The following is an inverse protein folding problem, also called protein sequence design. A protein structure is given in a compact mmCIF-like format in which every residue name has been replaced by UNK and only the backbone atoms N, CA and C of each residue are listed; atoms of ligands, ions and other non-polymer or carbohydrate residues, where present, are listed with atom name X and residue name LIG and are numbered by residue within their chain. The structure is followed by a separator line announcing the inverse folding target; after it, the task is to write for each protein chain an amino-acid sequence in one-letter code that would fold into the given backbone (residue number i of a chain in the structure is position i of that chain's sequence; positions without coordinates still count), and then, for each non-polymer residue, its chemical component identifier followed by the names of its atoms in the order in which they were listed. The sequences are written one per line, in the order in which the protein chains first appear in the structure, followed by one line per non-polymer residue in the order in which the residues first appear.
data_IF_892159759860
#
_entry.id   IF_892159759860
#
_cell.length_a   1.000
_cell.length_b   1.000
_cell.length_c   1.000
_cell.angle_alpha   90.00
_cell.angle_beta   90.00
_cell.angle_gamma   90.00
#
_symmetry.space_group_name_H-M   'P 1'
#
loop_
_entity.id
_entity.type
_entity.pdbx_description
1 polymer ?
#
# COMPACT_ATOMS: atom_id res chain seq x y z
N UNK A 1 -20.10 -20.56 -2.17
CA UNK A 1 -20.78 -20.78 -0.50
C UNK A 1 -20.14 -19.20 -0.40
N UNK A 2 -21.43 -18.46 -0.13
CA UNK A 2 -21.43 -16.94 0.42
C UNK A 2 -20.80 -16.94 1.64
N UNK A 3 -19.58 -16.15 1.59
CA UNK A 3 -18.68 -15.41 2.91
C UNK A 3 -19.70 -14.83 3.72
N UNK A 4 -19.98 -14.71 5.37
CA UNK A 4 -20.76 -14.07 5.90
C UNK A 4 -19.80 -13.15 7.00
N UNK A 5 -20.14 -11.91 7.25
CA UNK A 5 -19.30 -11.09 7.71
C UNK A 5 -19.16 -11.46 9.48
N UNK A 6 -18.21 -11.29 10.15
CA UNK A 6 -17.81 -11.68 11.39
C UNK A 6 -18.55 -10.50 12.18
N UNK A 7 -17.41 -9.52 11.62
CA UNK A 7 -17.81 -8.16 12.67
C UNK A 7 -16.54 -7.09 11.85
N UNK A 8 -17.68 -6.39 12.30
CA UNK A 8 -17.12 -4.69 11.13
C UNK A 8 -16.22 -4.03 12.72
N UNK A 9 -14.98 -3.55 12.02
CA UNK A 9 -14.28 -2.63 13.02
C UNK A 9 -14.06 -1.01 12.18
N UNK A 10 -14.46 0.14 12.76
CA UNK A 10 -13.90 1.25 12.55
C UNK A 10 -12.56 1.62 12.34
N UNK A 11 -12.43 1.98 11.32
CA UNK A 11 -10.75 2.94 11.48
C UNK A 11 -10.40 3.89 12.35
N UNK A 12 -9.26 3.81 12.64
CA UNK A 12 -9.13 5.01 13.55
C UNK A 12 -7.96 5.95 13.07
N UNK A 13 -8.07 7.04 12.76
CA UNK A 13 -7.41 8.04 12.93
C UNK A 13 -5.81 8.44 13.29
N UNK A 14 -5.06 8.30 12.60
CA UNK A 14 -3.17 8.18 13.71
C UNK A 14 -2.75 9.09 12.76
N UNK A 15 -1.24 9.45 13.31
CA UNK A 15 -0.69 10.50 12.77
C UNK A 15 0.82 9.85 12.47
N UNK A 16 0.94 9.90 11.32
CA UNK A 16 2.27 8.65 11.27
C UNK A 16 3.49 9.82 10.23
N UNK A 17 4.18 9.07 10.05
CA UNK A 17 5.40 9.64 9.55
C UNK A 17 5.95 11.12 9.87
N UNK A 18 6.01 11.72 8.75
CA UNK A 18 6.02 13.84 9.63
C UNK A 18 4.71 14.49 10.00
N UNK A 19 3.91 13.66 10.05
CA UNK A 19 2.65 14.44 10.76
C UNK A 19 1.57 13.84 9.50
N UNK A 20 1.44 12.80 8.86
CA UNK A 20 0.73 12.84 7.76
C UNK A 20 -0.43 12.22 8.55
N UNK A 21 -1.72 12.28 8.08
CA UNK A 21 -3.10 11.76 8.77
C UNK A 21 -3.72 10.36 8.09
N UNK A 22 -3.63 9.64 8.41
CA UNK A 22 -4.08 7.99 7.86
C UNK A 22 -5.03 7.84 8.49
N UNK A 23 -5.85 6.88 8.16
CA UNK A 23 -7.16 6.08 9.43
C UNK A 23 -6.71 4.69 8.93
N UNK A 24 -6.23 3.78 10.26
CA UNK A 24 -5.81 2.63 10.20
C UNK A 24 -6.56 2.06 10.38
N UNK A 25 -6.94 0.49 9.54
CA UNK A 25 -7.85 -0.53 9.65
C UNK A 25 -7.22 -1.46 10.06
N UNK A 26 -6.16 -1.75 10.08
CA UNK A 26 -5.69 -3.20 10.86
C UNK A 26 -4.01 -2.77 11.30
N UNK A 27 -3.92 -2.91 12.32
CA UNK A 27 -2.87 -2.87 13.03
C UNK A 27 -2.55 -4.14 13.75
N UNK A 28 -0.64 -3.80 15.05
CA UNK A 28 -0.51 -5.01 15.51
C UNK A 28 -1.44 -6.16 16.03
N UNK A 29 -2.67 -5.24 16.51
CA UNK A 29 -3.62 -6.62 17.46
C UNK A 29 -4.05 -7.61 16.40
N UNK A 30 -4.55 -7.21 15.27
CA UNK A 30 -5.23 -8.03 14.60
C UNK A 30 -4.39 -9.11 13.86
N UNK A 31 -2.77 -8.83 13.56
CA UNK A 31 -1.95 -9.45 12.87
C UNK A 31 -2.42 -11.41 12.83
N UNK A 32 -2.54 -12.11 13.83
CA UNK A 32 -3.38 -13.17 14.29
C UNK A 32 -4.85 -13.72 13.45
N UNK A 33 -5.34 -12.76 13.48
CA UNK A 33 -7.08 -12.78 13.20
C UNK A 33 -6.80 -12.75 11.33
N UNK A 34 -5.62 -12.12 10.45
CA UNK A 34 -5.51 -11.15 9.33
C UNK A 34 -4.10 -11.81 8.44
N UNK A 35 -3.73 -12.77 9.45
CA UNK A 35 -2.34 -13.28 8.58
C UNK A 35 -3.02 -13.74 6.81
N UNK A 36 -1.93 -12.70 5.94
CA UNK A 36 -0.91 -12.83 6.25
C UNK A 36 -0.82 -10.80 6.19
N UNK A 37 -1.71 -10.37 6.33
CA UNK A 37 -1.72 -8.91 6.62
C UNK A 37 -1.18 -7.93 8.19
N UNK A 38 -0.21 -7.56 8.21
CA UNK A 38 -0.09 -6.82 9.02
C UNK A 38 -0.03 -5.65 9.45
N UNK A 39 -1.04 -4.72 8.60
CA UNK A 39 -1.19 -3.09 8.81
C UNK A 39 -1.83 -3.13 7.63
N UNK A 40 -3.06 -2.05 7.29
CA UNK A 40 -3.96 -1.69 6.39
C UNK A 40 -4.15 -0.45 6.89
N UNK A 41 -3.39 0.89 6.15
CA UNK A 41 -3.84 2.29 6.62
C UNK A 41 -4.71 3.00 5.10
N UNK A 42 -5.27 3.92 5.44
CA UNK A 42 -6.32 4.49 4.35
C UNK A 42 -5.73 5.93 4.51
N UNK A 43 -5.31 6.33 3.37
CA UNK A 43 -5.30 8.36 3.14
C UNK A 43 -6.27 8.48 2.46
N UNK A 44 -6.67 9.41 2.26
CA UNK A 44 -7.65 10.79 1.93
C UNK A 44 -8.11 11.99 2.43
N UNK A 45 -7.22 12.95 1.53
CA UNK A 45 -7.53 14.15 2.16
C UNK A 45 -7.22 15.02 1.12
N UNK A 46 -8.65 16.02 0.51
CA UNK A 46 -7.87 17.63 -0.20
C UNK A 46 -7.24 18.61 0.52
N UNK A 47 -6.54 18.34 1.83
CA UNK A 47 -6.12 19.40 2.54
C UNK A 47 -4.12 18.77 2.64
N UNK A 48 -3.52 19.64 1.57
CA UNK A 48 -2.31 19.32 1.27
C UNK A 48 -1.49 19.22 3.01
N UNK A 49 -1.44 20.56 3.47
CA UNK A 49 -1.00 20.23 5.01
C UNK A 49 -1.18 19.02 5.47
N UNK A 50 -1.98 18.44 5.33
CA UNK A 50 -2.26 16.77 6.12
C UNK A 50 -1.58 15.85 5.53
N UNK A 51 -0.79 16.00 4.26
CA UNK A 51 0.40 14.63 4.14
C UNK A 51 1.37 15.06 3.05
N UNK A 52 1.33 16.74 3.00
CA UNK A 52 2.65 16.82 2.20
C UNK A 52 4.51 16.49 2.99
N UNK A 53 3.95 16.35 3.86
CA UNK A 53 5.13 16.33 4.62
C UNK A 53 5.66 14.78 4.74
N UNK A 54 5.00 14.11 4.36
CA UNK A 54 5.01 12.56 3.80
C UNK A 54 5.59 11.90 4.93
N UNK A 55 6.45 10.67 4.70
CA UNK A 55 7.37 9.89 5.10
C UNK A 55 8.71 9.77 4.91
N UNK A 56 9.39 10.59 5.39
CA UNK A 56 10.41 10.72 5.20
C UNK A 56 12.04 9.01 5.45
N UNK A 57 12.71 9.15 4.78
CA UNK A 57 13.42 8.04 4.99
C UNK A 57 13.54 7.20 6.18
N UNK A 58 13.36 6.09 5.97
CA UNK A 58 12.44 5.67 7.24
C UNK A 58 12.81 3.50 6.80
N UNK A 59 12.81 2.80 7.72
CA UNK A 59 13.63 1.83 7.20
C UNK A 59 12.36 0.62 7.69
N UNK A 60 12.24 -0.58 6.53
CA UNK A 60 11.45 -1.58 6.98
C UNK A 60 12.48 -3.08 6.53
N UNK A 61 12.16 -4.08 7.41
CA UNK A 61 12.58 -5.24 7.39
C UNK A 61 11.41 -6.41 7.37
N UNK A 62 11.99 -7.73 6.70
CA UNK A 62 11.19 -9.23 7.11
C UNK A 62 9.58 -8.98 6.44
N UNK A 63 8.91 -8.13 5.22
CA UNK A 63 7.98 -7.38 5.16
C UNK A 63 7.64 -7.03 3.57
N UNK A 64 6.74 -6.98 3.35
CA UNK A 64 6.55 -5.79 1.86
C UNK A 64 5.34 -5.10 2.39
N UNK A 65 5.72 -4.06 1.46
CA UNK A 65 5.21 -2.78 1.74
C UNK A 65 4.18 -2.73 0.25
N UNK A 66 2.79 -2.67 0.21
CA UNK A 66 1.75 -2.59 -1.12
C UNK A 66 1.36 -0.96 -1.46
N UNK A 67 1.67 -0.06 -2.00
CA UNK A 67 1.03 1.23 -1.85
C UNK A 67 0.13 1.09 -3.02
N UNK A 68 -1.46 1.18 -3.33
CA UNK A 68 -1.99 1.76 -4.34
C UNK A 68 -2.68 2.68 -3.64
N UNK A 69 -2.82 3.77 -5.35
CA UNK A 69 -2.83 4.85 -5.08
C UNK A 69 -4.27 4.87 -5.87
N UNK A 70 -5.06 5.67 -5.45
CA UNK A 70 -6.70 5.99 -6.53
C UNK A 70 -6.61 7.34 -7.11
N UNK A 71 -6.20 8.52 -6.14
CA UNK A 71 -5.98 9.79 -6.63
C UNK A 71 -4.77 10.40 -6.22
N UNK A 72 -4.12 11.04 -6.66
CA UNK A 72 -3.14 11.97 -6.16
C UNK A 72 -1.69 11.52 -6.92
N UNK A 73 -0.53 12.22 -6.08
CA UNK A 73 1.11 12.17 -6.66
C UNK A 73 1.95 11.59 -5.77
N UNK A 74 2.54 10.37 -5.63
CA UNK A 74 3.80 9.99 -4.36
C UNK A 74 4.91 9.75 -5.00
N UNK A 75 6.03 11.20 -4.69
CA UNK A 75 7.01 10.42 -5.40
C UNK A 75 8.00 9.65 -4.35
N UNK A 76 8.50 8.50 -4.56
CA UNK A 76 8.99 7.79 -3.64
C UNK A 76 10.83 7.62 -4.40
N UNK A 77 11.68 7.03 -3.26
CA UNK A 77 12.88 6.90 -3.27
C UNK A 77 13.37 5.89 -2.14
N UNK A 78 14.57 4.98 -2.36
CA UNK A 78 15.03 3.97 -2.00
C UNK A 78 16.55 4.07 -1.62
N UNK A 79 17.22 3.30 -0.52
CA UNK A 79 18.65 3.12 -0.48
C UNK A 79 19.44 1.88 -1.65
N UNK A 80 18.66 1.28 -2.73
CA UNK A 80 19.27 0.22 -3.47
C UNK A 80 19.44 1.54 -4.99
N UNK A 81 18.72 3.06 -4.97
CA UNK A 81 18.71 4.07 -6.00
C UNK A 81 17.27 3.68 -6.97
N UNK A 82 16.76 3.24 -5.95
CA UNK A 82 15.55 2.95 -6.81
C UNK A 82 14.58 4.66 -6.67
N UNK A 83 14.08 5.44 -7.26
CA UNK A 83 13.30 6.63 -7.02
C UNK A 83 11.83 6.34 -8.17
N UNK A 84 10.89 7.29 -8.56
CA UNK A 84 9.81 7.60 -9.38
C UNK A 84 8.53 8.61 -8.37
N UNK A 85 7.42 7.85 -9.36
CA UNK A 85 6.67 8.80 -8.86
C UNK A 85 5.31 7.67 -9.15
N UNK A 86 4.28 7.46 -8.42
CA UNK A 86 3.20 6.62 -7.76
C UNK A 86 2.19 7.56 -8.59
N UNK A 87 1.00 7.20 -9.60
CA UNK A 87 0.39 7.85 -10.10
C UNK A 87 -1.12 7.54 -9.69
N UNK A 88 -2.06 7.96 -10.26
CA UNK A 88 -3.34 7.46 -10.34
C UNK A 88 -3.93 5.88 -10.54
N UNK A 89 -4.15 5.21 -10.13
CA UNK A 89 -4.32 4.02 -10.78
C UNK A 89 -3.09 3.12 -10.30
N UNK A 90 -1.43 3.58 -10.44
CA UNK A 90 -0.11 2.79 -10.14
C UNK A 90 -0.39 1.53 -8.47
N UNK A 91 0.30 0.73 -8.91
CA UNK A 91 0.36 -0.10 -7.36
C UNK A 91 2.24 0.00 -7.82
N UNK A 92 2.68 0.29 -6.05
CA UNK A 92 3.81 0.22 -5.91
C UNK A 92 3.95 -0.91 -4.88
N UNK A 93 4.83 -2.02 -5.60
CA UNK A 93 5.08 -3.44 -4.20
C UNK A 93 6.70 -3.36 -4.10
N UNK A 94 6.82 -3.21 -2.95
CA UNK A 94 8.38 -3.31 -2.30
C UNK A 94 8.63 -4.20 -1.40
N UNK A 95 9.42 -5.38 -1.37
CA UNK A 95 9.79 -6.28 -0.71
C UNK A 95 10.80 -5.86 -0.10
N UNK A 96 10.75 -5.69 1.21
CA UNK A 96 11.81 -5.04 2.37
C UNK A 96 13.11 -6.68 2.49
N UNK A 97 12.59 -7.36 2.57
CA UNK A 97 13.65 -8.41 3.19
C UNK A 97 14.43 -8.12 3.81
N UNK A 98 15.67 -8.44 3.84
CA UNK A 98 16.44 -8.23 4.36
C UNK A 98 16.92 -6.58 5.06
N UNK A 99 16.65 -6.10 4.47
CA UNK A 99 16.20 -4.29 4.91
C UNK A 99 16.35 -3.44 3.83
N UNK A 100 15.57 -2.69 3.53
CA UNK A 100 15.68 -1.51 3.14
C UNK A 100 15.01 -0.21 3.76
N UNK A 101 15.69 0.97 3.32
CA UNK A 101 15.60 2.47 3.96
C UNK A 101 14.58 3.36 2.74
N UNK A 102 13.74 3.54 2.79
CA UNK A 102 13.14 4.33 1.51
C UNK A 102 12.42 5.82 2.23
N UNK A 103 11.74 6.48 1.31
CA UNK A 103 10.38 8.01 1.73
C UNK A 103 10.00 8.04 0.46
N UNK A 104 8.77 8.41 1.17
CA UNK A 104 7.45 8.46 0.14
C UNK A 104 6.45 9.53 0.84
N UNK A 105 6.75 10.23 -0.26
CA UNK A 105 6.28 11.83 -0.40
C UNK A 105 5.36 12.31 -1.46
N UNK A 106 4.14 12.41 -0.84
CA UNK A 106 3.19 13.28 -1.46
C UNK A 106 3.26 14.26 -1.99
N UNK A 107 3.30 14.83 -2.94
CA UNK A 107 2.91 15.74 -4.00
C UNK A 107 1.02 16.57 -3.51
N UNK A 108 1.49 17.95 -3.87
CA UNK A 108 0.44 18.83 -3.23
C UNK A 108 -0.65 18.32 -4.37
N UNK A 109 -1.73 17.94 -4.64
CA UNK A 109 -2.86 17.52 -5.33
C UNK A 109 -4.15 17.81 -4.99
N UNK A 110 -5.21 18.10 -5.61
CA UNK A 110 -6.58 18.37 -5.23
C UNK A 110 -7.40 17.14 -3.98
N UNK A 111 -6.67 16.78 -4.13
CA UNK A 111 -6.79 15.27 -3.46
C UNK A 111 -5.84 14.20 -3.36
N UNK A 112 -5.88 13.29 -2.57
CA UNK A 112 -5.21 12.65 -2.08
C UNK A 112 -6.11 11.05 -1.71
N UNK A 113 -6.17 10.24 -2.43
CA UNK A 113 -6.66 8.67 -2.15
C UNK A 113 -5.92 7.46 -2.33
N UNK A 114 -6.02 6.98 -1.23
CA UNK A 114 -5.17 5.59 -1.54
C UNK A 114 -5.26 4.72 -0.18
N UNK A 115 -3.91 3.50 -0.28
CA UNK A 115 -4.29 2.93 0.87
C UNK A 115 -2.65 2.27 0.65
N UNK A 116 -2.13 1.87 2.34
CA UNK A 116 -0.81 1.20 2.45
C UNK A 116 -1.28 -0.06 2.96
N UNK A 117 -0.86 -1.23 2.42
CA UNK A 117 -0.81 -2.58 3.11
C UNK A 117 0.58 -3.03 3.48
N UNK A 118 0.74 -3.70 4.73
CA UNK A 118 2.13 -4.53 5.03
C UNK A 118 1.17 -5.95 4.95
N UNK A 119 2.56 -6.65 3.80
CA UNK A 119 2.28 -7.96 4.14
C UNK A 119 3.46 -8.94 4.69
N UNK A 120 3.58 -9.75 5.34
CA UNK A 120 4.30 -10.93 6.44
C UNK A 120 5.25 -11.92 5.08
N UNK A 121 6.04 -11.41 5.27
CA UNK A 121 6.59 -12.15 4.25
C UNK A 121 6.67 -13.73 5.30
N UNK A 122 6.73 -15.13 4.50
CA UNK A 122 7.12 -16.56 5.63
C UNK A 122 8.36 -16.57 6.01
N UNK A 123 8.92 -16.94 6.62
CA UNK A 123 10.19 -16.92 7.59
C UNK A 123 11.43 -17.15 6.67
N UNK A 124 11.54 -18.56 5.65
CA UNK A 124 12.33 -18.31 4.98
C UNK A 124 12.48 -17.43 4.04
N UNK A 125 11.71 -16.54 3.72
CA UNK A 125 12.00 -15.07 2.51
C UNK A 125 12.09 -13.71 3.34
N UNK A 126 12.31 -13.73 4.91
CA UNK A 126 12.28 -12.52 5.44
C UNK A 126 13.53 -11.92 5.39
N UNK A 127 14.66 -12.69 4.83
CA UNK A 127 15.60 -12.38 4.37
C UNK A 127 16.12 -12.04 3.16
N UNK A 128 15.12 -12.74 2.38
CA UNK A 128 15.44 -12.43 1.00
C UNK A 128 15.72 -10.76 0.52
N UNK A 129 17.03 -10.63 -0.94
CA UNK A 129 17.14 -9.53 -1.24
C UNK A 129 15.93 -8.62 -1.25
N UNK A 130 16.21 -7.08 -1.04
CA UNK A 130 15.00 -6.11 -1.14
C UNK A 130 14.81 -5.93 -2.58
N UNK A 131 13.49 -5.54 -3.46
CA UNK A 131 12.90 -5.18 -4.31
C UNK A 131 12.12 -4.48 -4.78
N UNK A 132 11.92 -3.36 -5.64
CA UNK A 132 11.36 -2.63 -5.89
C UNK A 132 10.51 -3.05 -7.14
N UNK A 133 9.40 -2.77 -6.85
CA UNK A 133 7.95 -2.97 -8.59
C UNK A 133 7.64 -2.69 -9.06
N UNK A 134 7.54 -1.15 -9.39
CA UNK A 134 6.64 -1.04 -10.14
C UNK A 134 5.69 -1.58 -11.22
N UNK A 135 3.99 -1.33 -10.71
CA UNK A 135 3.19 -1.48 -11.26
C UNK A 135 2.42 -0.39 -11.69
N UNK A 136 2.76 0.21 -13.29
CA UNK A 136 1.49 0.63 -13.45
C UNK A 136 0.05 0.90 -13.97
N UNK A 137 -0.46 1.71 -14.05
CA UNK A 137 -1.65 1.26 -14.02
C UNK A 137 -2.06 0.60 -15.48
N UNK A 138 -1.03 0.30 -16.39
CA UNK A 138 -1.16 -0.19 -17.57
C UNK A 138 -1.44 -1.83 -17.65
N UNK A 139 -0.02 -1.85 -16.33
CA UNK A 139 -0.07 -3.69 -16.03
C UNK A 139 -0.59 -4.10 -15.08
N UNK A 140 -1.95 -3.49 -14.92
CA UNK A 140 -2.84 -3.97 -13.57
C UNK A 140 -3.96 -4.50 -14.16
N UNK A 141 -4.56 -5.61 -14.88
CA UNK A 141 -5.66 -5.90 -15.61
C UNK A 141 -7.11 -5.46 -14.74
N UNK A 142 -7.89 -5.35 -15.88
CA UNK A 142 -8.98 -4.75 -15.64
C UNK A 142 -9.92 -5.84 -15.82
N UNK A 143 -11.17 -6.74 -15.04
CA UNK A 143 -12.31 -7.09 -15.12
C UNK A 143 -13.31 -6.13 -15.09
N UNK A 144 -14.11 -6.04 -16.29
CA UNK A 144 -15.36 -5.52 -16.58
C UNK A 144 -16.34 -6.27 -16.40
N UNK A 145 -17.49 -5.79 -15.41
CA UNK A 145 -18.76 -6.61 -15.45
C UNK A 145 -20.11 -5.97 -15.41
N UNK A 146 -21.00 -6.53 -15.32
CA UNK A 146 -22.52 -5.65 -15.25
C UNK A 146 -22.60 -5.02 -13.65
N UNK A 147 -22.08 -3.77 -13.61
CA UNK A 147 -22.57 -3.28 -12.47
C UNK A 147 -21.39 -2.97 -11.42
N UNK A 148 -19.88 -3.21 -12.11
CA UNK A 148 -18.77 -3.00 -11.37
C UNK A 148 -17.35 -3.29 -12.69
N UNK A 149 -16.29 -3.14 -11.61
CA UNK A 149 -14.95 -3.08 -12.27
C UNK A 149 -14.14 -3.48 -11.23
N UNK A 150 -13.33 -4.55 -11.31
CA UNK A 150 -11.92 -5.02 -10.97
C UNK A 150 -10.80 -4.91 -11.31
N UNK A 151 -9.94 -4.40 -10.47
CA UNK A 151 -8.32 -4.38 -10.82
C UNK A 151 -7.64 -5.08 -10.09
N UNK A 152 -7.22 -5.75 -10.86
CA UNK A 152 -6.62 -7.49 -10.38
C UNK A 152 -5.02 -6.73 -9.77
N UNK A 153 -4.72 -6.49 -8.70
CA UNK A 153 -3.73 -6.00 -8.21
C UNK A 153 -2.57 -7.53 -8.08
N UNK A 154 -3.18 -8.70 -7.42
CA UNK A 154 -2.60 -9.90 -7.42
C UNK A 154 -3.59 -10.74 -7.45
N UNK A 155 -2.80 -11.90 -7.94
CA UNK A 155 -3.70 -13.37 -7.51
C UNK A 155 -4.71 -13.26 -8.70
N UNK A 156 -5.74 -13.84 -8.89
CA UNK A 156 -6.73 -14.30 -9.89
C UNK A 156 -8.19 -14.12 -9.54
N UNK A 157 -8.93 -13.18 -10.71
CA UNK A 157 -10.15 -12.70 -10.64
C UNK A 157 -10.72 -13.45 -11.79
N UNK A 158 -12.01 -14.62 -11.99
CA UNK A 158 -12.38 -14.74 -13.36
C UNK A 158 -11.42 -15.46 -14.81
N UNK A 159 -10.55 -15.95 -14.36
CA UNK A 159 -9.40 -16.47 -14.98
C UNK A 159 -8.47 -15.07 -15.07
N UNK A 160 -8.43 -13.76 -14.95
CA UNK A 160 -7.60 -13.00 -15.08
C UNK A 160 -6.43 -13.01 -14.15
N UNK A 161 -5.40 -13.22 -14.33
CA UNK A 161 -4.04 -12.94 -12.97
C UNK A 161 -3.46 -11.63 -13.02
N UNK A 162 -2.99 -11.29 -11.82
CA UNK A 162 -2.44 -10.23 -11.71
C UNK A 162 -1.09 -10.43 -12.00
#
# INVERSE_FOLDING_TARGET
MNRKVKFVKAGIPVMEGAGVRVIRMLNNQDVYNFDPFLMLDAFDSEKPSEYIKGFPWHPHRGIETVTYLLEGEIEHGDSLGNKGTIYNGDCQWMTAGSGIIHQEMPQPTERIRGLQLWLNLPAKDKMTHPQYRDITANHIPIVNKEGYQVRVIAGEYDTVKG
#
